data_IF_394758992815
#
_entry.id   IF_394758992815
#
_cell.length_a   1.000
_cell.length_b   1.000
_cell.length_c   1.000
_cell.angle_alpha   90.00
_cell.angle_beta   90.00
_cell.angle_gamma   90.00
#
_symmetry.space_group_name_H-M   'P 1'
#
loop_
_entity.id
_entity.type
_entity.pdbx_description
1 polymer ?
#
# COMPACT_ATOMS: atom_id res chain seq x y z
N UNK A 1 4.28 2.08 -5.59
CA UNK A 1 4.91 1.28 -4.00
C UNK A 1 5.47 0.42 -3.95
N UNK A 2 6.95 0.00 -3.86
CA UNK A 2 7.24 -1.75 -3.66
C UNK A 2 7.27 -1.90 -2.13
N UNK A 3 6.47 -3.15 -1.46
CA UNK A 3 7.02 -3.20 -0.35
C UNK A 3 7.36 -4.83 0.31
N UNK A 4 8.07 -5.51 1.11
CA UNK A 4 8.47 -6.19 1.46
C UNK A 4 8.56 -6.10 3.20
N UNK A 5 8.14 -6.56 3.81
CA UNK A 5 7.96 -6.93 5.45
C UNK A 5 7.99 -5.55 6.37
N UNK A 6 7.38 -4.68 5.65
CA UNK A 6 7.25 -3.20 6.21
C UNK A 6 5.85 -2.77 6.95
N UNK A 7 5.42 -3.89 7.92
CA UNK A 7 4.80 -3.88 8.88
C UNK A 7 4.41 -2.34 9.35
N UNK A 8 5.70 -2.04 9.96
CA UNK A 8 6.04 -0.96 11.19
C UNK A 8 5.58 0.64 10.33
N UNK A 9 5.66 0.55 9.01
CA UNK A 9 5.79 1.58 8.33
C UNK A 9 4.80 2.36 7.39
N UNK A 10 4.10 0.87 6.56
CA UNK A 10 3.63 0.63 5.89
C UNK A 10 2.10 1.68 5.38
N UNK A 11 1.76 1.56 6.72
CA UNK A 11 0.20 2.30 6.82
C UNK A 11 0.41 3.69 7.12
N UNK A 12 1.33 4.07 7.79
CA UNK A 12 1.68 5.66 7.80
C UNK A 12 2.27 6.42 6.20
N UNK A 13 3.09 5.37 5.65
CA UNK A 13 3.58 5.69 4.35
C UNK A 13 1.88 5.81 3.69
N UNK A 14 1.14 4.71 2.86
CA UNK A 14 -0.38 4.67 2.71
C UNK A 14 -0.76 5.96 3.10
N UNK A 15 -1.15 6.40 3.98
CA UNK A 15 -1.81 7.32 4.92
C UNK A 15 -1.55 8.72 4.22
N UNK A 16 -0.08 8.92 4.30
CA UNK A 16 0.99 10.18 3.80
C UNK A 16 0.26 10.83 2.64
N UNK A 17 0.51 9.24 2.07
CA UNK A 17 0.21 9.91 0.34
C UNK A 17 -1.25 10.19 -0.16
N UNK A 18 -2.01 9.26 0.80
CA UNK A 18 -3.52 9.55 0.53
C UNK A 18 -4.00 10.89 0.92
N UNK A 19 -3.27 11.88 1.93
CA UNK A 19 -3.62 12.70 2.45
C UNK A 19 -2.81 13.83 1.70
N UNK A 20 -1.81 13.85 0.29
CA UNK A 20 -1.76 15.22 -0.52
C UNK A 20 -2.97 15.88 -1.16
N UNK A 21 -2.01 17.18 -1.00
CA UNK A 21 -3.26 18.18 -2.03
C UNK A 21 -3.34 18.18 -3.41
N UNK A 22 -2.61 17.30 -3.88
CA UNK A 22 -2.76 17.13 -5.45
C UNK A 22 -3.85 15.70 -5.75
N UNK A 23 -5.13 15.87 -6.50
CA UNK A 23 -6.40 15.25 -6.55
C UNK A 23 -6.12 13.87 -7.34
N UNK A 24 -4.91 14.06 -7.98
CA UNK A 24 -4.96 13.34 -9.23
C UNK A 24 -3.46 11.96 -8.89
N UNK A 25 -3.77 11.20 -7.83
CA UNK A 25 -2.72 10.48 -7.50
C UNK A 25 -3.99 8.86 -7.74
N UNK A 26 -2.80 8.14 -7.87
CA UNK A 26 -3.34 6.48 -7.82
C UNK A 26 -1.91 5.82 -7.59
N UNK A 27 -2.44 5.14 -6.04
CA UNK A 27 -1.68 3.91 -5.43
C UNK A 27 -1.59 3.03 -6.01
N UNK A 28 -0.49 2.32 -6.86
CA UNK A 28 -0.43 1.08 -6.79
C UNK A 28 0.38 0.60 -5.85
N UNK A 29 0.52 -0.64 -5.08
CA UNK A 29 1.06 -1.32 -4.50
C UNK A 29 1.56 -2.93 -4.60
N UNK A 30 2.70 -2.61 -4.69
CA UNK A 30 3.81 -4.46 -5.17
C UNK A 30 4.03 -4.90 -4.37
N UNK A 31 3.39 -5.99 -3.43
CA UNK A 31 3.72 -6.82 -2.28
C UNK A 31 4.80 -7.50 -2.60
N UNK A 32 6.46 -7.95 -2.52
CA UNK A 32 7.24 -8.68 -2.82
C UNK A 32 7.32 -10.22 -1.61
N UNK A 33 5.77 -10.47 -1.68
CA UNK A 33 5.51 -11.70 -0.71
C UNK A 33 6.34 -11.27 0.41
N UNK A 34 5.54 -10.38 1.28
CA UNK A 34 6.01 -10.32 2.51
C UNK A 34 5.19 -11.08 3.67
N UNK A 35 6.04 -11.91 4.60
CA UNK A 35 5.80 -12.34 5.37
C UNK A 35 5.10 -12.09 7.11
N UNK A 36 4.57 -10.60 6.99
CA UNK A 36 4.57 -10.22 7.88
C UNK A 36 3.20 -9.61 7.73
N UNK A 37 2.71 -8.39 8.56
CA UNK A 37 1.63 -8.04 8.85
C UNK A 37 1.05 -7.36 7.01
N UNK A 38 2.03 -6.75 6.52
CA UNK A 38 1.89 -5.65 5.31
C UNK A 38 1.02 -6.20 4.06
N UNK A 39 0.48 -7.43 3.51
CA UNK A 39 -0.04 -7.60 3.18
C UNK A 39 -1.73 -7.28 3.66
N UNK A 40 -1.93 -7.71 5.07
CA UNK A 40 -3.53 -7.19 5.92
C UNK A 40 -3.49 -5.50 5.49
N UNK A 41 -2.02 -4.59 6.00
CA UNK A 41 -2.76 -3.55 5.78
C UNK A 41 -2.76 -2.37 4.94
N UNK A 42 -2.20 -3.13 3.93
CA UNK A 42 -1.97 -2.92 2.22
C UNK A 42 -3.43 -2.89 1.62
N UNK A 43 -4.25 -4.14 1.80
CA UNK A 43 -5.60 -4.07 2.07
C UNK A 43 -6.50 -3.94 2.63
N UNK A 44 -6.12 -3.28 3.63
CA UNK A 44 -7.23 -2.37 4.71
C UNK A 44 -7.43 -0.88 4.13
N UNK A 45 -6.40 -0.69 2.71
CA UNK A 45 -6.57 0.49 1.98
C UNK A 45 -7.28 0.43 0.90
N UNK A 46 -7.72 -0.76 0.73
CA UNK A 46 -8.66 -0.64 -0.95
C UNK A 46 -10.03 -0.13 -0.55
N UNK A 47 -10.40 0.37 0.54
CA UNK A 47 -11.67 1.32 0.26
C UNK A 47 -11.28 2.23 -0.42
N UNK A 48 -10.71 3.20 -0.25
CA UNK A 48 -10.15 4.20 -1.53
C UNK A 48 -9.95 3.50 -2.71
N UNK A 49 -11.09 4.05 -3.46
CA UNK A 49 -10.69 4.02 -5.11
C UNK A 49 -9.60 3.93 -5.82
N UNK A 50 -8.79 5.07 -5.10
CA UNK A 50 -7.33 5.26 -5.19
C UNK A 50 -6.02 4.56 -5.68
N UNK A 51 -6.30 3.41 -4.53
CA UNK A 51 -5.55 2.47 -4.19
C UNK A 51 -5.74 1.15 -4.76
N UNK A 52 -4.93 0.13 -5.08
CA UNK A 52 -5.00 -0.80 -6.09
C UNK A 52 -3.38 -1.53 -5.20
N UNK A 53 -3.73 -3.17 -5.17
CA UNK A 53 -2.96 -4.12 -4.51
C UNK A 53 -2.52 -5.53 -5.19
N UNK A 54 -0.93 -5.25 -5.66
CA UNK A 54 -0.88 -6.17 -6.31
C UNK A 54 0.12 -7.17 -5.68
N UNK A 55 0.07 -8.62 -5.72
CA UNK A 55 1.00 -9.39 -5.28
C UNK A 55 1.70 -9.98 -6.43
N UNK A 56 3.70 -9.36 -6.57
CA UNK A 56 4.43 -9.64 -7.28
C UNK A 56 4.94 -11.09 -6.90
N UNK A 57 4.77 -12.14 -8.02
CA UNK A 57 5.09 -13.44 -7.70
C UNK A 57 6.71 -13.59 -8.57
N UNK A 58 6.86 -12.80 -8.87
CA UNK A 58 7.97 -12.56 -10.00
C UNK A 58 7.87 -13.37 -11.49
#
# INVERSE_FOLDING_TARGET
MGVRNGERFLDEAISSVLAQTHRRLELRIYDNRSHDGSAAIARGHLSDPRVSYTLNDG
#
